data_IF_992383147031
#
_entry.id   IF_992383147031
#
_cell.length_a   1.000
_cell.length_b   1.000
_cell.length_c   1.000
_cell.angle_alpha   90.00
_cell.angle_beta   90.00
_cell.angle_gamma   90.00
#
_symmetry.space_group_name_H-M   'P 1'
#
loop_
_entity.id
_entity.type
_entity.pdbx_description
1 polymer ?
#
# COMPACT_ATOMS: atom_id res chain seq x y z
N UNK A 1 -2.65 -22.84 -5.30
CA UNK A 1 -1.92 -22.51 -3.88
C UNK A 1 -1.64 -22.67 -2.58
N UNK A 2 -1.06 -23.01 -1.48
CA UNK A 2 -0.93 -23.21 -0.49
C UNK A 2 -0.36 -21.20 -0.50
N UNK A 3 -1.12 -20.03 -0.24
CA UNK A 3 -0.21 -18.62 0.03
C UNK A 3 -0.10 -18.30 1.55
N UNK A 4 0.97 -18.14 1.82
CA UNK A 4 1.68 -17.09 3.11
C UNK A 4 1.10 -16.26 2.67
N UNK A 5 0.25 -15.13 3.82
CA UNK A 5 -0.27 -13.41 3.76
C UNK A 5 0.63 -13.34 4.84
N UNK A 6 1.27 -11.85 5.32
CA UNK A 6 1.61 -11.29 6.20
C UNK A 6 0.73 -9.99 6.12
N UNK A 7 0.29 -9.28 6.85
CA UNK A 7 -1.33 -8.34 7.06
C UNK A 7 -2.27 -8.54 6.93
N UNK A 8 -2.75 -10.27 6.26
CA UNK A 8 -3.76 -10.68 5.68
C UNK A 8 -5.18 -10.12 6.52
N UNK A 9 -5.21 -9.79 7.73
CA UNK A 9 -6.04 -9.07 8.42
C UNK A 9 -6.42 -7.88 8.44
N UNK A 10 -5.71 -7.13 8.14
CA UNK A 10 -5.42 -5.61 7.88
C UNK A 10 -6.26 -5.11 6.43
N UNK A 11 -5.97 -3.79 6.07
CA UNK A 11 -6.97 -2.86 5.02
C UNK A 11 -7.12 -3.83 3.58
N UNK A 12 -5.45 -3.90 3.15
CA UNK A 12 -5.40 -4.71 2.08
C UNK A 12 -5.91 -6.02 2.00
N UNK A 13 -5.12 -6.35 3.15
CA UNK A 13 -5.28 -8.53 2.97
C UNK A 13 -6.55 -8.85 3.18
N UNK A 14 -7.29 -7.70 3.85
CA UNK A 14 -9.06 -8.31 4.00
C UNK A 14 -9.48 -7.98 2.71
N UNK A 15 -8.90 -7.86 1.74
CA UNK A 15 -9.35 -7.96 0.18
C UNK A 15 -8.75 -8.88 -0.55
N UNK A 16 -7.34 -8.72 -0.55
CA UNK A 16 -6.97 -10.24 -1.07
C UNK A 16 -6.91 -11.26 -0.19
N UNK A 17 -7.43 -11.43 0.61
CA UNK A 17 -7.80 -12.52 1.30
C UNK A 17 -8.67 -13.24 0.56
N UNK A 18 -10.26 -12.91 0.51
CA UNK A 18 -11.34 -13.50 -0.25
C UNK A 18 -11.08 -13.40 -1.88
N UNK A 19 -10.27 -12.47 -2.32
CA UNK A 19 -9.78 -12.90 -3.89
C UNK A 19 -8.98 -14.09 -4.20
N UNK A 20 -8.06 -13.94 -3.45
CA UNK A 20 -7.23 -15.51 -3.67
C UNK A 20 -7.98 -16.75 -3.19
N UNK A 21 -9.33 -16.80 -1.98
CA UNK A 21 -9.84 -18.15 -2.28
C UNK A 21 -10.72 -18.26 -3.36
N UNK A 22 -11.16 -16.77 -3.88
CA UNK A 22 -11.78 -17.36 -5.11
C UNK A 22 -11.22 -17.61 -6.31
N UNK A 23 -10.13 -17.78 -6.52
CA UNK A 23 -8.98 -17.53 -7.12
C UNK A 23 -8.54 -19.59 -7.05
N UNK A 24 -8.96 -20.00 -5.89
CA UNK A 24 -8.43 -21.52 -5.81
C UNK A 24 -6.98 -21.61 -5.20
N UNK A 25 -7.12 -20.60 -4.15
CA UNK A 25 -6.01 -20.70 -3.23
C UNK A 25 -6.45 -20.47 -1.67
N UNK A 26 -5.50 -22.43 -1.25
CA UNK A 26 -5.55 -22.11 0.00
C UNK A 26 -4.84 -20.82 1.20
N UNK A 27 -4.85 -20.32 1.76
CA UNK A 27 -4.29 -19.50 2.40
C UNK A 27 -4.30 -19.73 4.16
N UNK A 28 -2.81 -19.26 4.07
CA UNK A 28 -2.06 -19.09 5.91
C UNK A 28 -1.92 -17.48 5.84
N UNK A 29 -2.37 -16.84 7.17
CA UNK A 29 -2.26 -15.51 7.60
C UNK A 29 -1.71 -15.62 8.83
N UNK A 30 -0.89 -14.67 8.84
CA UNK A 30 -0.02 -14.07 9.96
C UNK A 30 -1.10 -13.48 11.01
N UNK A 31 -0.98 -14.13 12.18
CA UNK A 31 -1.40 -13.39 13.02
C UNK A 31 -1.37 -12.74 14.69
N UNK A 32 -1.15 -11.73 14.82
CA UNK A 32 0.00 -11.37 15.70
C UNK A 32 -1.03 -10.89 17.37
N UNK A 33 -2.27 -11.35 16.86
CA UNK A 33 -3.27 -11.11 18.18
C UNK A 33 -4.01 -12.08 18.14
N UNK A 34 -5.14 -12.74 18.86
CA UNK A 34 -6.10 -13.26 19.06
C UNK A 34 -7.53 -12.68 18.32
N UNK A 35 -7.48 -11.68 18.33
CA UNK A 35 -8.70 -10.86 17.32
C UNK A 35 -8.49 -11.17 15.83
N UNK A 36 -7.20 -10.74 15.27
CA UNK A 36 -6.35 -11.14 14.15
C UNK A 36 -6.82 -12.57 13.82
N UNK A 37 -6.46 -13.87 14.47
CA UNK A 37 -6.98 -14.90 14.09
C UNK A 37 -8.36 -15.36 13.76
N UNK A 38 -8.77 -14.54 15.02
CA UNK A 38 -10.36 -14.83 14.82
C UNK A 38 -11.15 -14.56 13.61
N UNK A 39 -10.48 -13.21 13.17
CA UNK A 39 -10.96 -12.99 12.02
C UNK A 39 -10.41 -14.03 10.79
N UNK A 40 -9.43 -14.04 11.16
CA UNK A 40 -9.08 -15.01 10.08
C UNK A 40 -9.55 -16.64 9.71
N UNK A 41 -9.74 -16.94 10.76
CA UNK A 41 -10.86 -17.92 11.05
C UNK A 41 -11.94 -17.80 10.44
N UNK A 42 -12.85 -16.51 10.51
CA UNK A 42 -14.20 -16.29 10.48
C UNK A 42 -14.27 -16.26 8.90
N UNK A 43 -12.84 -16.01 7.81
CA UNK A 43 -13.07 -16.08 6.51
C UNK A 43 -12.27 -17.22 6.23
N UNK A 44 -12.40 -18.18 7.00
CA UNK A 44 -11.81 -19.39 6.44
C UNK A 44 -10.57 -19.57 6.53
N UNK A 45 -9.44 -18.94 6.47
CA UNK A 45 -8.08 -18.71 6.75
C UNK A 45 -7.69 -19.47 7.99
N UNK A 46 -6.36 -20.23 7.78
CA UNK A 46 -5.59 -20.79 8.28
C UNK A 46 -4.84 -19.55 9.44
N UNK A 47 -5.32 -19.68 10.61
CA UNK A 47 -4.10 -18.71 11.38
C UNK A 47 -2.28 -19.27 11.50
N UNK A 48 -1.46 -18.26 11.43
CA UNK A 48 -0.06 -18.86 12.03
C UNK A 48 -0.06 -17.25 12.88
N UNK A 49 0.20 -18.07 13.88
CA UNK A 49 0.49 -17.61 15.09
C UNK A 49 2.28 -16.61 15.18
N UNK A 50 2.19 -15.42 15.03
CA UNK A 50 3.71 -14.83 15.13
C UNK A 50 3.47 -13.10 14.79
N UNK A 51 4.19 -12.51 14.78
CA UNK A 51 4.54 -11.40 14.27
C UNK A 51 5.60 -10.79 13.22
N UNK A 52 5.90 -9.65 12.57
CA UNK A 52 6.76 -9.86 11.77
C UNK A 52 8.63 -9.81 12.95
N UNK A 53 8.25 -9.86 13.85
CA UNK A 53 9.71 -10.04 14.78
C UNK A 53 10.12 -11.29 14.84
N UNK A 54 9.22 -12.48 14.59
CA UNK A 54 9.19 -13.65 14.55
C UNK A 54 10.01 -14.61 13.85
N UNK A 55 11.10 -13.98 13.12
CA UNK A 55 11.80 -14.28 12.21
C UNK A 55 11.46 -16.33 11.93
N UNK A 56 12.02 -17.22 12.63
CA UNK A 56 12.04 -18.08 12.69
C UNK A 56 10.49 -18.26 12.28
N UNK A 57 9.12 -17.95 13.02
CA UNK A 57 7.96 -18.13 12.02
C UNK A 57 7.61 -18.32 10.82
N UNK A 58 8.22 -16.69 10.43
CA UNK A 58 7.89 -16.32 8.79
C UNK A 58 8.70 -17.52 8.12
N UNK A 59 10.01 -17.31 8.38
CA UNK A 59 10.75 -18.81 7.89
C UNK A 59 10.07 -19.78 7.18
N UNK A 60 9.27 -20.14 8.93
CA UNK A 60 8.82 -21.79 8.55
C UNK A 60 7.63 -21.56 7.64
N UNK A 61 6.87 -20.75 7.55
CA UNK A 61 5.63 -20.79 6.78
C UNK A 61 5.57 -20.33 5.78
N UNK A 62 7.02 -19.12 4.85
CA UNK A 62 7.26 -19.30 3.60
C UNK A 62 7.80 -20.54 3.21
N UNK A 63 8.60 -21.24 3.76
CA UNK A 63 8.97 -22.61 3.45
C UNK A 63 8.31 -23.46 2.91
N UNK A 64 7.22 -23.53 3.59
CA UNK A 64 5.71 -24.15 4.41
C UNK A 64 4.46 -23.73 2.95
N UNK A 65 4.48 -22.78 2.32
CA UNK A 65 3.39 -22.42 1.86
C UNK A 65 4.42 -22.69 -0.20
N UNK A 66 3.65 -22.56 -1.13
CA UNK A 66 3.96 -22.73 -2.33
C UNK A 66 4.07 -21.07 -3.10
N UNK A 67 3.56 -20.17 -2.18
CA UNK A 67 4.20 -18.40 -2.43
C UNK A 67 3.73 -17.93 -1.28
N UNK A 68 4.42 -16.91 -1.22
CA UNK A 68 4.19 -15.63 -0.25
C UNK A 68 3.68 -13.96 -0.64
N UNK A 69 2.74 -13.35 0.01
CA UNK A 69 2.31 -11.98 -0.27
C UNK A 69 2.69 -11.62 1.18
N UNK A 70 3.52 -10.05 0.93
CA UNK A 70 3.88 -10.03 2.41
C UNK A 70 3.43 -8.49 1.98
N UNK A 71 2.18 -7.46 2.58
CA UNK A 71 1.31 -6.65 3.04
C UNK A 71 1.64 -6.06 4.44
N UNK A 72 1.89 -6.85 5.40
CA UNK A 72 1.99 -6.07 6.66
C UNK A 72 2.94 -5.41 6.70
N UNK A 73 3.11 -4.12 7.19
CA UNK A 73 4.17 -3.32 7.92
C UNK A 73 3.73 -2.15 9.06
N UNK A 74 4.58 -2.20 9.80
CA UNK A 74 4.66 -1.68 11.44
C UNK A 74 4.17 -0.44 11.32
N UNK A 75 2.53 0.49 11.04
CA UNK A 75 2.43 1.68 10.61
C UNK A 75 2.24 2.23 11.92
N UNK A 76 2.31 1.61 13.12
CA UNK A 76 2.13 2.15 14.25
C UNK A 76 3.48 2.20 14.64
N UNK A 77 4.53 2.07 14.95
CA UNK A 77 5.72 2.44 14.92
C UNK A 77 6.44 3.38 13.87
N UNK A 78 5.79 3.19 12.72
CA UNK A 78 6.53 4.29 11.53
C UNK A 78 5.55 5.50 12.00
N UNK A 79 4.20 5.89 12.23
CA UNK A 79 3.75 6.79 12.10
C UNK A 79 3.38 7.06 13.60
N UNK A 80 2.48 6.68 14.52
CA UNK A 80 2.49 6.87 15.51
C UNK A 80 3.10 6.67 17.24
N UNK A 81 4.19 6.45 16.75
CA UNK A 81 5.49 6.60 17.29
C UNK A 81 6.95 7.58 16.74
N UNK A 82 6.93 7.44 15.47
CA UNK A 82 7.42 8.67 14.70
C UNK A 82 8.61 7.79 14.51
N UNK A 83 8.85 6.01 14.37
CA UNK A 83 10.38 5.58 14.40
C UNK A 83 10.11 4.28 13.08
N UNK A 84 9.71 5.84 11.78
CA UNK A 84 9.75 4.68 10.43
C UNK A 84 10.91 3.99 10.32
N UNK A 85 12.30 4.30 10.84
CA UNK A 85 13.33 4.05 10.11
C UNK A 85 13.64 2.54 11.47
N UNK A 86 13.02 2.03 12.48
CA UNK A 86 12.78 1.00 13.05
C UNK A 86 11.74 -0.38 11.98
N UNK A 87 10.77 0.47 12.28
CA UNK A 87 9.82 0.10 11.02
C UNK A 87 10.07 -0.88 9.94
N UNK A 88 11.08 0.16 8.97
CA UNK A 88 11.48 -0.41 7.85
C UNK A 88 12.21 -1.22 8.26
N UNK A 89 13.27 -1.12 9.37
CA UNK A 89 14.34 -2.19 9.59
C UNK A 89 14.14 -3.50 10.37
N UNK A 90 12.49 -3.64 10.91
CA UNK A 90 11.53 -4.90 11.35
C UNK A 90 11.25 -5.38 9.79
N UNK A 91 10.70 -4.69 9.05
CA UNK A 91 9.79 -4.90 7.86
C UNK A 91 11.58 -5.37 6.70
N UNK A 92 12.19 -4.76 6.13
CA UNK A 92 13.44 -5.63 5.55
C UNK A 92 13.95 -7.01 6.27
N UNK A 93 14.26 -6.63 8.02
CA UNK A 93 14.42 -8.15 8.46
C UNK A 93 13.58 -9.52 8.41
N UNK A 94 11.65 -9.35 8.33
CA UNK A 94 11.11 -10.39 7.92
C UNK A 94 11.01 -10.58 6.49
N UNK A 95 11.62 -9.82 5.53
CA UNK A 95 11.83 -9.73 4.18
C UNK A 95 12.62 -10.89 3.83
N UNK A 96 13.67 -10.72 4.49
CA UNK A 96 14.99 -11.29 4.57
C UNK A 96 14.50 -13.04 4.92
N UNK A 97 14.19 -12.81 5.70
CA UNK A 97 13.81 -14.28 6.35
C UNK A 97 12.86 -15.17 5.60
N UNK A 98 11.67 -14.48 5.01
CA UNK A 98 11.07 -15.02 4.37
C UNK A 98 11.74 -15.22 2.97
N UNK A 99 12.03 -14.30 1.92
CA UNK A 99 13.54 -14.98 1.13
C UNK A 99 14.73 -15.63 0.94
N UNK A 100 14.71 -15.67 2.05
CA UNK A 100 15.96 -16.78 1.72
C UNK A 100 15.43 -18.11 2.26
N UNK A 101 14.27 -18.52 2.73
CA UNK A 101 13.76 -19.63 2.44
C UNK A 101 13.38 -20.12 1.76
N UNK A 102 12.82 -18.77 0.55
CA UNK A 102 12.15 -19.17 -1.05
C UNK A 102 14.06 -19.20 -1.82
N UNK A 103 14.76 -19.28 -1.31
CA UNK A 103 16.00 -19.07 -2.27
C UNK A 103 15.71 -20.15 -3.55
N UNK A 104 16.39 -20.47 -4.49
CA UNK A 104 16.56 -21.58 -5.45
C UNK A 104 15.24 -22.57 -5.87
N UNK A 105 13.68 -21.64 -5.32
CA UNK A 105 12.55 -22.57 -5.05
C UNK A 105 11.75 -22.34 -6.85
N UNK A 106 11.84 -21.31 -7.10
CA UNK A 106 11.19 -20.69 -8.27
C UNK A 106 9.79 -20.18 -7.52
N UNK A 107 9.37 -20.36 -6.41
CA UNK A 107 7.99 -19.80 -5.68
C UNK A 107 7.96 -18.47 -5.80
N UNK A 108 6.30 -17.67 -5.97
CA UNK A 108 6.40 -16.13 -6.13
C UNK A 108 6.63 -15.71 -4.70
N UNK A 109 7.08 -14.66 -4.50
CA UNK A 109 7.31 -13.67 -3.77
C UNK A 109 6.71 -12.39 -3.36
N UNK A 110 5.27 -11.95 -3.35
CA UNK A 110 4.93 -10.67 -3.84
C UNK A 110 4.82 -9.57 -2.33
N UNK A 111 5.72 -8.40 -2.77
CA UNK A 111 5.99 -7.39 -1.41
C UNK A 111 4.99 -5.81 -2.03
N UNK A 112 4.37 -5.51 -0.66
CA UNK A 112 3.77 -4.29 -1.21
C UNK A 112 4.64 -3.21 -0.77
N UNK A 113 4.44 -2.66 -1.92
CA UNK A 113 5.58 -1.11 -1.16
C UNK A 113 4.61 0.06 -2.00
N UNK A 114 5.10 1.38 -2.31
CA UNK A 114 4.57 2.85 -2.07
C UNK A 114 5.30 2.82 -4.10
N UNK A 115 4.29 3.27 -4.76
CA UNK A 115 5.01 4.05 -6.02
C UNK A 115 5.73 5.35 -5.36
N UNK A 116 6.51 5.71 -6.07
CA UNK A 116 7.96 6.67 -6.11
C UNK A 116 7.35 7.94 -5.97
N UNK A 117 8.01 9.01 -6.16
CA UNK A 117 7.84 10.31 -6.34
C UNK A 117 8.78 10.86 -7.10
N UNK A 118 8.18 11.31 -8.24
CA UNK A 118 9.28 11.90 -9.28
C UNK A 118 8.79 13.06 -10.07
N UNK A 119 9.81 13.98 -9.51
CA UNK A 119 9.44 15.39 -9.66
C UNK A 119 9.25 15.80 -11.46
N UNK A 120 7.91 16.45 -11.47
CA UNK A 120 7.76 17.33 -12.65
C UNK A 120 7.34 16.42 -13.74
N UNK A 121 6.92 14.98 -13.18
CA UNK A 121 6.35 13.67 -14.63
C UNK A 121 5.71 12.99 -13.79
N UNK A 122 4.96 12.24 -14.27
CA UNK A 122 4.02 11.20 -14.37
C UNK A 122 5.13 9.53 -13.90
N UNK A 123 5.14 9.28 -13.09
CA UNK A 123 5.24 7.97 -12.40
C UNK A 123 5.42 6.65 -13.13
N UNK A 124 6.49 6.14 -13.47
CA UNK A 124 6.05 4.78 -14.19
C UNK A 124 6.56 3.24 -13.44
N UNK A 125 6.73 2.60 -13.98
CA UNK A 125 7.35 1.00 -13.11
C UNK A 125 8.58 0.89 -13.58
N UNK A 126 9.19 2.05 -14.09
CA UNK A 126 10.83 2.40 -14.42
C UNK A 126 11.16 2.91 -13.68
N UNK A 127 11.20 3.93 -12.96
CA UNK A 127 11.21 4.70 -12.08
C UNK A 127 11.19 4.72 -10.56
N UNK A 128 11.88 5.24 -9.64
CA UNK A 128 11.94 4.99 -8.83
C UNK A 128 12.88 4.11 -7.91
N UNK A 129 13.76 3.43 -8.70
CA UNK A 129 14.84 2.42 -8.82
C UNK A 129 16.03 2.87 -8.40
N UNK A 130 16.71 4.14 -8.89
CA UNK A 130 18.13 4.57 -8.41
C UNK A 130 17.91 5.05 -7.17
N UNK A 131 17.77 4.67 -5.85
CA UNK A 131 17.93 5.12 -4.43
C UNK A 131 18.85 5.50 -4.28
N UNK A 132 19.24 7.00 -3.52
CA UNK A 132 20.49 7.00 -2.69
C UNK A 132 21.26 5.78 -1.54
N UNK A 133 22.12 6.13 -1.38
CA UNK A 133 22.70 5.42 -0.11
C UNK A 133 22.20 5.94 0.84
N UNK A 134 21.76 4.93 2.12
CA UNK A 134 21.18 5.28 3.08
C UNK A 134 22.02 6.28 4.06
N UNK A 135 23.37 6.12 4.06
CA UNK A 135 23.84 7.32 4.79
C UNK A 135 24.32 9.05 3.96
N UNK A 136 23.64 8.98 2.68
CA UNK A 136 23.57 10.24 1.98
C UNK A 136 22.44 10.83 2.17
N UNK A 137 21.33 10.29 2.69
CA UNK A 137 20.02 10.61 3.04
C UNK A 137 19.90 11.70 4.24
N UNK A 138 18.99 12.54 4.40
CA UNK A 138 18.51 13.19 6.05
C UNK A 138 18.16 12.23 6.63
N UNK A 139 18.52 11.94 8.17
CA UNK A 139 17.79 10.99 8.98
C UNK A 139 16.32 10.59 9.09
N UNK A 140 15.30 12.35 8.41
CA UNK A 140 13.86 12.34 8.48
C UNK A 140 13.13 11.51 7.06
N UNK A 141 14.41 11.19 6.43
CA UNK A 141 14.00 10.44 5.17
C UNK A 141 14.30 9.04 5.29
N UNK A 142 15.49 8.57 6.13
CA UNK A 142 16.25 7.19 6.09
C UNK A 142 15.05 6.50 6.56
N UNK A 143 14.17 6.45 7.12
CA UNK A 143 13.04 5.59 6.89
C UNK A 143 12.19 5.20 5.54
N UNK A 144 11.41 6.22 5.29
CA UNK A 144 11.04 6.15 3.36
C UNK A 144 12.36 5.45 2.31
N UNK A 145 13.34 5.87 2.28
CA UNK A 145 13.99 5.39 1.59
C UNK A 145 14.63 4.28 1.84
N UNK A 146 14.83 3.67 3.31
CA UNK A 146 14.76 2.13 3.61
C UNK A 146 13.94 1.05 3.14
N UNK A 147 12.93 1.89 3.11
CA UNK A 147 11.41 0.88 2.81
C UNK A 147 11.01 0.53 1.33
N UNK A 148 11.49 1.54 0.48
CA UNK A 148 11.94 1.35 -0.63
C UNK A 148 13.04 0.44 -1.01
N UNK A 149 14.56 0.36 -0.43
CA UNK A 149 15.40 0.03 -0.52
C UNK A 149 14.71 -1.56 -0.17
N UNK A 150 14.23 -2.39 0.49
CA UNK A 150 13.48 -3.64 0.86
C UNK A 150 13.07 -3.67 -0.51
N UNK A 151 12.32 -3.10 -1.07
CA UNK A 151 11.23 -3.01 -2.65
C UNK A 151 12.70 -4.19 -3.53
N UNK A 152 14.11 -3.05 -3.89
CA UNK A 152 14.51 -3.22 -4.66
C UNK A 152 15.27 -4.57 -4.21
N UNK A 153 15.36 -5.07 -3.15
CA UNK A 153 16.05 -6.08 -2.54
C UNK A 153 14.98 -7.44 -3.06
N UNK A 154 13.67 -7.42 -2.71
CA UNK A 154 12.86 -8.48 -3.19
C UNK A 154 12.80 -8.41 -4.68
N UNK A 155 13.22 -7.67 -5.41
CA UNK A 155 13.17 -7.16 -7.19
C UNK A 155 14.76 -8.22 -7.07
N UNK A 156 15.44 -7.87 -6.44
CA UNK A 156 16.97 -9.21 -6.16
C UNK A 156 17.05 -10.29 -5.93
N UNK A 157 15.89 -10.78 -5.72
CA UNK A 157 15.97 -12.16 -5.21
C UNK A 157 15.28 -12.96 -6.56
N UNK A 158 14.97 -12.39 -7.75
CA UNK A 158 15.00 -12.99 -9.30
C UNK A 158 16.67 -13.77 -9.49
N UNK A 159 17.40 -12.94 -9.37
CA UNK A 159 18.98 -13.95 -9.41
C UNK A 159 19.00 -14.60 -8.32
N UNK A 160 18.35 -15.06 -7.25
CA UNK A 160 18.37 -16.32 -6.39
C UNK A 160 17.48 -17.42 -6.35
N UNK A 161 16.91 -17.71 -7.55
CA UNK A 161 16.01 -18.26 -8.15
C UNK A 161 14.24 -18.02 -7.22
N UNK A 162 14.08 -16.95 -7.00
CA UNK A 162 12.78 -16.67 -6.58
C UNK A 162 12.09 -15.79 -7.76
N UNK A 163 10.66 -16.02 -7.91
CA UNK A 163 9.80 -15.46 -8.69
C UNK A 163 8.95 -14.25 -7.67
N UNK A 164 10.84 -13.78 -7.93
CA UNK A 164 9.98 -12.22 -6.85
C UNK A 164 9.37 -11.15 -7.66
N UNK A 165 8.26 -10.38 -7.19
CA UNK A 165 7.95 -9.10 -7.72
C UNK A 165 7.66 -7.95 -6.58
N UNK A 166 7.33 -6.84 -6.90
CA UNK A 166 6.95 -5.96 -6.15
C UNK A 166 5.78 -5.37 -6.52
N UNK A 167 4.33 -5.18 -5.83
CA UNK A 167 3.62 -4.44 -6.27
C UNK A 167 3.49 -2.88 -5.36
N UNK A 168 3.18 -1.76 -6.08
CA UNK A 168 3.39 -0.31 -5.79
C UNK A 168 1.95 -0.07 -5.81
N UNK A 169 1.58 0.27 -4.35
CA UNK A 169 0.46 0.87 -4.11
C UNK A 169 0.11 2.48 -4.16
N UNK A 170 -0.05 3.18 -4.80
CA UNK A 170 -0.85 4.18 -4.56
C UNK A 170 -1.26 5.43 -3.23
N UNK A 171 -0.74 6.25 -3.10
CA UNK A 171 -1.53 6.92 -2.29
C UNK A 171 -2.78 6.78 -1.47
N UNK A 172 -3.25 6.50 -1.95
CA UNK A 172 -4.46 5.84 -1.53
C UNK A 172 -5.32 4.68 -2.35
N UNK A 173 -5.80 3.39 -1.23
CA UNK A 173 -6.18 2.53 -1.40
C UNK A 173 -7.64 2.63 -1.21
N UNK A 174 -8.26 3.10 -2.13
CA UNK A 174 -9.88 3.35 -1.92
C UNK A 174 -10.43 2.71 -1.49
N UNK A 175 -11.77 2.71 -0.93
CA UNK A 175 -13.18 1.83 -1.02
C UNK A 175 -14.03 1.46 0.35
N UNK A 176 -15.23 0.98 0.76
CA UNK A 176 -15.76 0.96 1.98
C UNK A 176 -15.04 0.93 3.00
N UNK A 177 -15.38 2.05 3.88
CA UNK A 177 -14.58 1.22 5.03
C UNK A 177 -12.59 1.57 5.60
N UNK A 178 -12.40 2.99 4.68
CA UNK A 178 -11.36 3.27 4.41
C UNK A 178 -10.96 3.84 5.80
N UNK A 179 -9.95 4.07 6.45
CA UNK A 179 -9.25 4.41 7.24
C UNK A 179 -8.55 5.58 7.39
N UNK A 180 -7.62 5.94 5.88
CA UNK A 180 -6.36 6.18 5.60
C UNK A 180 -6.23 7.66 5.68
N UNK A 181 -6.19 7.91 4.72
CA UNK A 181 -5.60 9.63 4.21
C UNK A 181 -7.18 10.35 3.60
N UNK A 182 -7.71 9.85 2.61
CA UNK A 182 -9.35 10.43 2.69
C UNK A 182 -10.05 10.55 3.11
N UNK A 183 -10.52 9.68 4.02
CA UNK A 183 -10.86 9.21 5.66
C UNK A 183 -10.84 10.57 6.77
N UNK A 184 -8.99 11.00 6.60
CA UNK A 184 -8.36 11.60 7.49
C UNK A 184 -8.94 13.29 6.74
N UNK A 185 -8.42 13.01 5.38
CA UNK A 185 -8.93 14.73 4.65
C UNK A 185 -10.88 14.86 5.36
N UNK A 186 -11.86 14.02 4.93
CA UNK A 186 -13.29 13.97 5.28
C UNK A 186 -13.00 14.45 6.96
N UNK A 187 -12.40 13.67 7.88
CA UNK A 187 -12.22 14.13 9.49
C UNK A 187 -12.25 15.56 9.57
N UNK A 188 -11.11 15.97 8.97
CA UNK A 188 -10.26 17.29 9.00
C UNK A 188 -10.99 18.17 8.62
N UNK A 189 -11.97 17.98 7.54
CA UNK A 189 -13.00 19.28 6.84
C UNK A 189 -13.60 19.10 7.48
N UNK A 190 -14.73 18.10 8.78
CA UNK A 190 -15.67 18.63 9.85
C UNK A 190 -14.97 19.41 10.82
N UNK A 191 -13.87 18.98 11.07
CA UNK A 191 -13.17 19.57 12.60
C UNK A 191 -13.17 20.97 12.27
N UNK A 192 -12.26 21.22 11.19
CA UNK A 192 -12.08 22.84 10.57
C UNK A 192 -13.27 23.50 10.07
N UNK A 193 -14.84 22.83 9.50
CA UNK A 193 -15.56 23.18 8.97
C UNK A 193 -15.54 24.00 7.69
N UNK A 194 -14.78 23.46 7.05
CA UNK A 194 -13.83 23.91 5.19
C UNK A 194 -12.99 22.81 4.58
N UNK A 195 -13.46 22.53 3.69
CA UNK A 195 -12.81 21.21 2.63
C UNK A 195 -11.61 21.84 2.20
N UNK A 196 -10.68 21.89 2.79
CA UNK A 196 -9.46 22.48 2.46
C UNK A 196 -8.20 21.72 1.16
N UNK A 197 -7.84 22.35 0.12
CA UNK A 197 -6.65 21.93 -0.46
C UNK A 197 -5.65 22.79 -0.09
N UNK A 198 -4.58 22.15 -0.41
CA UNK A 198 -2.93 22.56 -0.21
C UNK A 198 -2.59 23.52 -1.61
N UNK A 199 -2.41 25.17 -1.25
CA UNK A 199 -2.21 25.94 -2.44
C UNK A 199 -3.08 26.04 -3.58
N UNK A 200 -2.84 25.55 -4.82
CA UNK A 200 -3.97 25.58 -5.72
C UNK A 200 -4.66 24.36 -6.17
N UNK A 201 -4.07 23.19 -5.49
CA UNK A 201 -4.60 22.26 -5.41
C UNK A 201 -4.22 21.06 -6.46
N UNK A 202 -3.54 21.91 -7.40
CA UNK A 202 -3.35 20.65 -8.49
C UNK A 202 -1.91 19.55 -8.23
N UNK A 203 -1.83 19.77 -6.67
CA UNK A 203 -1.08 18.46 -6.62
C UNK A 203 -2.18 17.24 -6.33
N UNK A 204 -1.54 15.94 -7.43
CA UNK A 204 -2.35 14.99 -7.76
C UNK A 204 -1.86 13.62 -6.99
N UNK A 205 -2.62 12.86 -6.40
CA UNK A 205 -2.80 11.83 -6.00
C UNK A 205 -3.08 9.96 -7.08
N UNK A 206 -1.80 9.57 -7.09
CA UNK A 206 -2.43 8.36 -7.79
C UNK A 206 -3.95 7.41 -7.07
N UNK A 207 -4.50 6.73 -7.37
CA UNK A 207 -5.18 5.91 -6.71
C UNK A 207 -6.06 5.00 -7.42
N UNK A 208 -6.46 4.12 -6.08
CA UNK A 208 -6.88 2.93 -6.71
C UNK A 208 -8.18 2.23 -6.07
N UNK A 209 -8.85 1.21 -6.44
CA UNK A 209 -9.87 0.58 -5.48
C UNK A 209 -8.81 -0.64 -4.60
N UNK A 210 -9.90 -0.53 -3.29
CA UNK A 210 -8.68 -1.83 -2.90
C UNK A 210 -9.21 -3.35 -3.40
N UNK A 211 -10.14 -3.53 -3.85
CA UNK A 211 -10.58 -4.57 -4.94
C UNK A 211 -9.46 -4.86 -5.90
N UNK A 212 -9.28 -3.99 -7.01
CA UNK A 212 -8.54 -3.96 -8.19
C UNK A 212 -7.26 -3.48 -7.42
N UNK A 213 -6.68 -3.61 -6.40
CA UNK A 213 -5.39 -3.79 -6.12
C UNK A 213 -5.37 -5.24 -5.07
N UNK A 214 -5.97 -5.66 -4.69
CA UNK A 214 -6.40 -7.19 -4.70
C UNK A 214 -6.26 -8.14 -5.35
N UNK A 215 -6.77 -8.07 -6.60
CA UNK A 215 -6.37 -9.00 -7.54
C UNK A 215 -5.25 -8.35 -8.25
N UNK A 216 -4.57 -7.72 -8.46
CA UNK A 216 -3.63 -7.42 -8.98
C UNK A 216 -2.12 -8.15 -8.09
N UNK A 217 -2.18 -8.21 -6.63
CA UNK A 217 -1.47 -8.71 -5.58
C UNK A 217 -1.78 -10.57 -6.25
N UNK A 218 -3.04 -11.09 -6.34
CA UNK A 218 -3.23 -12.21 -7.33
C UNK A 218 -2.60 -12.65 -8.48
N UNK A 219 -2.61 -11.99 -9.66
CA UNK A 219 -2.35 -12.10 -10.57
C UNK A 219 -0.76 -12.07 -10.64
N UNK A 220 -0.38 -11.12 -9.65
CA UNK A 220 1.42 -10.88 -9.67
C UNK A 220 1.87 -12.65 -8.88
N UNK A 221 1.05 -12.74 -7.78
CA UNK A 221 1.45 -13.98 -7.52
C UNK A 221 1.64 -15.30 -8.62
N UNK A 222 0.11 -15.48 -9.38
CA UNK A 222 -0.02 -16.41 -10.11
C UNK A 222 1.12 -16.01 -11.41
N UNK A 223 1.55 -15.14 -12.23
CA UNK A 223 2.16 -14.81 -13.37
C UNK A 223 3.24 -14.38 -13.32
N UNK A 224 3.34 -12.97 -12.36
CA UNK A 224 4.36 -12.19 -12.94
C UNK A 224 5.58 -12.53 -12.78
N UNK A 225 6.04 -12.31 -13.82
CA UNK A 225 7.52 -12.47 -14.30
C UNK A 225 8.40 -12.36 -13.10
N UNK A 226 9.54 -13.08 -12.54
CA UNK A 226 10.89 -12.30 -11.38
C UNK A 226 10.85 -11.20 -11.74
N UNK A 227 11.57 -10.87 -10.90
CA UNK A 227 11.85 -8.92 -10.94
C UNK A 227 11.04 -8.22 -11.19
N UNK A 228 9.93 -8.51 -11.37
CA UNK A 228 8.76 -7.48 -12.09
C UNK A 228 8.78 -6.21 -11.05
N UNK A 229 8.50 -5.10 -11.68
CA UNK A 229 7.56 -4.08 -10.55
C UNK A 229 6.64 -3.56 -11.43
N UNK A 230 5.28 -3.61 -10.09
CA UNK A 230 3.54 -3.74 -10.78
C UNK A 230 3.27 -2.37 -10.01
N UNK A 231 2.12 -1.59 -10.03
CA UNK A 231 1.71 -0.44 -10.05
C UNK A 231 0.23 -0.56 -9.98
N UNK A 232 -0.30 -1.05 -9.25
CA UNK A 232 -2.04 -0.99 -8.49
C UNK A 232 -2.48 0.13 -8.76
N UNK A 233 -2.06 0.95 -9.99
CA UNK A 233 -3.00 2.33 -10.13
C UNK A 233 -3.73 2.13 -11.11
N UNK A 234 -5.25 2.68 -10.84
CA UNK A 234 -6.87 2.95 -11.87
C UNK A 234 -6.92 4.46 -12.03
N UNK A 235 -6.39 5.34 -11.13
CA UNK A 235 -6.69 6.70 -11.52
C UNK A 235 -5.26 7.20 -11.38
N UNK A 236 -4.67 7.71 -12.59
CA UNK A 236 -2.65 8.51 -12.58
C UNK A 236 -3.23 9.01 -11.47
N UNK A 237 -3.70 10.64 -11.49
CA UNK A 237 -3.43 11.57 -10.64
C UNK A 237 -4.59 12.18 -10.72
N UNK A 238 -5.58 12.19 -9.61
CA UNK A 238 -6.72 13.17 -9.01
C UNK A 238 -6.49 14.08 -8.40
N UNK A 239 -6.47 15.34 -9.30
CA UNK A 239 -5.90 16.34 -8.15
C UNK A 239 -7.04 16.45 -7.06
N UNK A 240 -5.97 17.63 -6.03
CA UNK A 240 -6.34 17.42 -4.41
C UNK A 240 -7.66 18.43 -4.67
N UNK A 241 -7.43 19.41 -5.05
CA UNK A 241 -8.63 20.06 -5.18
C UNK A 241 -9.80 19.21 -5.96
N UNK A 242 -10.05 18.56 -6.41
CA UNK A 242 -11.28 17.60 -7.14
C UNK A 242 -11.92 17.18 -5.39
N UNK A 243 -11.00 16.31 -5.13
CA UNK A 243 -11.16 15.48 -4.00
C UNK A 243 -11.56 16.29 -2.97
N UNK A 244 -11.19 17.98 -2.59
CA UNK A 244 -11.69 18.73 -1.69
C UNK A 244 -13.33 19.00 -2.01
N UNK A 245 -13.64 19.62 -3.35
CA UNK A 245 -14.44 19.67 -3.97
C UNK A 245 -15.54 18.40 -3.58
N UNK A 246 -15.46 17.41 -3.83
CA UNK A 246 -16.31 16.25 -3.35
C UNK A 246 -16.71 16.44 -1.84
N UNK A 247 -15.72 16.59 -1.25
CA UNK A 247 -15.99 16.76 0.19
C UNK A 247 -17.14 17.56 0.64
N UNK A 248 -16.48 18.76 0.60
CA UNK A 248 -17.45 20.06 0.46
C UNK A 248 -18.86 19.74 0.05
N UNK A 249 -19.08 19.41 -1.20
CA UNK A 249 -20.45 18.99 -1.81
C UNK A 249 -21.15 18.53 -0.44
N UNK A 250 -20.65 16.98 -0.12
CA UNK A 250 -21.06 16.08 0.38
C UNK A 250 -20.83 16.23 2.08
N UNK A 251 -20.25 17.50 2.69
CA UNK A 251 -20.40 18.04 3.98
C UNK A 251 -21.15 19.45 3.81
N UNK A 252 -21.32 19.99 3.02
CA UNK A 252 -21.86 21.38 2.89
C UNK A 252 -21.39 22.23 3.15
N UNK A 253 -19.76 21.91 2.85
CA UNK A 253 -18.97 22.77 3.51
C UNK A 253 -18.05 23.60 2.38
N UNK A 254 -17.36 24.75 3.01
CA UNK A 254 -17.14 25.51 1.91
C UNK A 254 -15.70 24.99 1.26
N UNK A 255 -15.25 25.26 -0.06
CA UNK A 255 -13.77 24.54 -0.54
C UNK A 255 -12.84 26.05 -0.31
N UNK A 256 -11.78 25.80 0.25
CA UNK A 256 -10.84 26.56 0.35
C UNK A 256 -9.14 26.03 -0.06
N UNK A 257 -8.42 27.00 -0.70
CA UNK A 257 -7.26 26.92 -0.62
C UNK A 257 -6.72 27.58 0.97
N UNK A 258 -5.78 26.60 0.87
CA UNK A 258 -5.01 26.48 2.52
C UNK A 258 -3.40 27.10 2.28
N UNK A 259 -2.90 27.79 2.17
CA UNK A 259 -2.09 28.36 1.66
C UNK A 259 -0.51 28.05 2.94
N UNK A 260 0.29 27.70 2.63
CA UNK A 260 1.52 26.96 2.65
C UNK A 260 2.27 27.17 4.61
N UNK A 261 2.14 28.52 4.55
CA UNK A 261 1.78 28.71 6.15
C UNK A 261 0.86 28.48 6.95
N UNK A 262 -0.30 28.09 6.51
CA UNK A 262 -1.27 27.38 7.35
C UNK A 262 -1.55 25.94 7.36
N UNK A 263 -0.71 24.73 6.41
CA UNK A 263 -0.65 23.48 6.06
C UNK A 263 -0.94 22.65 7.02
N UNK A 264 0.46 22.90 8.03
CA UNK A 264 0.62 22.18 9.08
C UNK A 264 -0.71 21.93 10.05
N UNK A 265 -1.39 23.95 10.44
CA UNK A 265 -2.57 23.44 11.72
C UNK A 265 -3.37 23.32 10.95
N UNK A 266 -3.97 23.04 9.46
CA UNK A 266 -5.18 22.79 9.34
C UNK A 266 -5.19 21.25 8.73
N UNK A 267 -3.76 20.55 8.20
CA UNK A 267 -3.81 19.11 7.88
C UNK A 267 -3.32 18.42 8.67
N UNK A 268 -2.22 19.16 9.54
CA UNK A 268 -1.46 18.27 10.94
C UNK A 268 -0.59 17.13 10.33
N UNK A 269 -0.86 16.15 10.46
CA UNK A 269 0.47 15.28 10.08
C UNK A 269 0.19 15.03 8.45
N UNK A 270 -1.06 15.20 7.93
CA UNK A 270 -1.20 15.09 6.10
C UNK A 270 -0.26 16.34 6.02
N UNK A 271 -0.04 16.54 5.80
CA UNK A 271 0.64 17.63 5.06
C UNK A 271 1.95 17.19 4.61
N UNK A 272 2.49 16.23 5.02
CA UNK A 272 3.69 16.25 4.48
C UNK A 272 2.93 15.07 3.12
N UNK A 273 2.03 14.76 2.70
CA UNK A 273 1.47 14.03 2.25
C UNK A 273 0.82 15.19 1.08
N UNK A 274 0.35 15.86 1.72
CA UNK A 274 -1.01 16.68 0.59
C UNK A 274 0.20 17.61 -0.26
N UNK A 275 0.92 18.00 -0.25
CA UNK A 275 1.97 19.11 -0.48
C UNK A 275 2.44 18.63 -1.63
N UNK A 276 2.63 17.16 -1.57
CA UNK A 276 3.48 16.28 -2.94
C UNK A 276 2.72 16.18 -3.89
N UNK A 277 3.10 16.51 -5.02
CA UNK A 277 2.88 15.99 -6.06
C UNK A 277 3.32 14.66 -6.68
N UNK A 278 2.63 13.37 -6.76
CA UNK A 278 2.48 11.96 -6.99
C UNK A 278 1.96 11.17 -7.92
N UNK A 279 1.49 11.98 -9.54
CA UNK A 279 1.02 11.16 -10.11
C UNK A 279 1.71 9.73 -10.60
N UNK A 280 1.33 8.57 -10.96
CA UNK A 280 1.87 7.42 -11.22
C UNK A 280 0.66 6.69 -12.47
N UNK A 281 1.47 6.03 -13.06
CA UNK A 281 0.87 5.21 -14.34
C UNK A 281 1.01 3.62 -13.85
N UNK A 282 -0.32 3.06 -14.17
CA UNK A 282 0.34 1.45 -14.20
C UNK A 282 0.17 0.94 -15.73
N UNK A 283 0.87 1.79 -16.75
CA UNK A 283 0.41 1.17 -18.14
C UNK A 283 1.65 0.22 -18.94
N UNK A 284 2.94 0.03 -18.05
CA UNK A 284 3.42 -1.17 -18.38
C UNK A 284 2.69 -2.56 -17.62
N UNK A 285 2.34 -2.00 -16.19
CA UNK A 285 1.85 -3.09 -15.41
C UNK A 285 0.62 -4.34 -16.47
N UNK A 286 -0.03 -2.88 -16.96
CA UNK A 286 -1.35 -3.44 -17.51
C UNK A 286 -0.81 -4.30 -18.56
N UNK A 287 0.39 -4.09 -19.28
CA UNK A 287 0.59 -5.02 -20.79
C UNK A 287 1.56 -5.82 -20.21
N UNK A 288 1.79 -6.05 -18.73
CA UNK A 288 2.55 -7.47 -18.35
C UNK A 288 2.22 -8.38 -18.06
N UNK A 289 0.74 -8.22 -17.56
CA UNK A 289 -0.01 -9.10 -16.75
C UNK A 289 -1.58 -8.65 -16.83
N UNK A 290 -1.48 -7.94 -17.83
CA UNK A 290 -2.79 -8.24 -18.65
C UNK A 290 -4.00 -8.15 -17.39
N UNK A 291 -3.60 -7.23 -16.31
CA UNK A 291 -4.73 -6.40 -15.44
C UNK A 291 -5.26 -5.50 -15.86
N UNK A 292 -6.74 -4.98 -15.57
CA UNK A 292 -7.65 -4.52 -15.97
C UNK A 292 -8.33 -4.23 -14.52
N UNK A 293 -8.22 -2.88 -13.77
CA UNK A 293 -9.13 -2.21 -12.74
C UNK A 293 -10.62 -1.85 -13.36
N UNK A 294 -11.21 -2.34 -12.10
CA UNK A 294 -13.07 -2.62 -13.09
C UNK A 294 -13.95 -1.54 -11.93
N UNK A 295 -13.12 -1.30 -10.98
CA UNK A 295 -13.78 -0.93 -9.74
C UNK A 295 -13.98 0.68 -10.03
N UNK A 296 -14.90 1.45 -9.42
CA UNK A 296 -14.80 3.08 -9.68
C UNK A 296 -13.72 3.85 -9.76
N UNK A 297 -13.46 5.04 -10.12
CA UNK A 297 -11.85 5.85 -9.62
C UNK A 297 -12.33 6.34 -8.38
N UNK A 298 -11.30 7.13 -7.79
CA UNK A 298 -11.57 7.57 -6.38
C UNK A 298 -12.57 8.77 -6.09
N UNK A 299 -13.17 9.63 -7.09
CA UNK A 299 -13.72 10.72 -7.73
C UNK A 299 -15.58 9.92 -7.23
N UNK A 300 -15.84 9.04 -8.40
CA UNK A 300 -16.96 8.26 -8.23
C UNK A 300 -17.12 7.57 -6.63
N UNK A 301 -15.84 6.68 -6.62
CA UNK A 301 -15.95 5.79 -4.83
C UNK A 301 -16.93 7.44 -3.88
N UNK A 302 -16.00 7.91 -3.63
CA UNK A 302 -16.33 9.17 -2.98
C UNK A 302 -17.93 9.66 -2.74
N UNK A 303 -18.36 9.87 -3.92
CA UNK A 303 -19.38 10.24 -4.84
C UNK A 303 -20.70 8.98 -3.64
N UNK A 304 -20.45 7.63 -4.09
CA UNK A 304 -20.94 6.81 -3.03
C UNK A 304 -21.59 7.24 -1.92
N UNK A 305 -20.83 7.58 -1.12
CA UNK A 305 -21.25 8.25 0.16
C UNK A 305 -20.58 7.76 0.96
N UNK A 306 -20.58 6.63 1.12
CA UNK A 306 -19.84 5.51 2.39
C UNK A 306 -18.85 6.62 3.41
N UNK A 307 -18.06 7.55 2.69
CA UNK A 307 -17.08 8.16 3.56
C UNK A 307 -18.12 8.73 4.39
N UNK A 308 -19.22 9.55 3.96
CA UNK A 308 -19.65 10.55 4.89
C UNK A 308 -20.43 10.24 5.93
N UNK A 309 -20.94 9.09 5.97
CA UNK A 309 -21.58 8.31 7.16
C UNK A 309 -21.48 8.79 8.16
N UNK A 310 -21.95 9.37 9.33
CA UNK A 310 -21.56 9.83 10.92
C UNK A 310 -21.69 8.08 11.48
N UNK A 311 -20.62 7.45 11.77
CA UNK A 311 -20.47 6.16 12.74
C UNK A 311 -21.29 6.49 14.03
#
# INVERSE_FOLDING_TARGET
MRVFVTGASGWIGSAVVPDLIEGGHEVLGLARSDASADALRQAGVEPVRGSLEDLDVLRDAAAAADGVIHLAFNHEVAVLQGDFKSAADADRAAVEAMGEALAGTDKPFVLASGTPVEAGKVATERDGHDLPPLDAVPPEAAGAVARMATGEYVLGLAGRGVRSSVVRLPRTNHGEGDHGFVATMVQTARDKGVSGYYGDGANRWPAVHRLDSAHLFRVALETAPAGSTLHAVADEGVPLRDIAEVIGRHLDLPVESVPPERAQDHFGWLTMVLTADQPASATLTRELVDWAPTQPGLLADLDQGHYFRTS
#
